data_IF_847437667085
#
_entry.id   IF_847437667085
#
_cell.length_a   1.000
_cell.length_b   1.000
_cell.length_c   1.000
_cell.angle_alpha   90.00
_cell.angle_beta   90.00
_cell.angle_gamma   90.00
#
_symmetry.space_group_name_H-M   'P 1'
#
loop_
_entity.id
_entity.type
_entity.pdbx_description
1 polymer ?
#
# COMPACT_ATOMS: atom_id res chain seq x y z
N UNK A 1 -0.99 14.94 1.50
CA UNK A 1 -1.66 13.93 2.52
C UNK A 1 -1.81 12.42 2.42
N UNK A 2 -1.35 11.87 3.74
CA UNK A 2 -2.47 10.36 3.68
C UNK A 2 -3.69 10.19 3.93
N UNK A 3 -4.86 10.23 3.43
CA UNK A 3 -5.90 9.74 3.92
C UNK A 3 -5.84 9.06 5.22
N UNK A 4 -7.47 9.80 5.78
CA UNK A 4 -7.57 9.19 7.46
C UNK A 4 -7.79 7.49 6.76
N UNK A 5 -6.97 6.57 7.72
CA UNK A 5 -7.00 4.99 7.23
C UNK A 5 -7.95 4.22 8.67
N UNK A 6 -9.21 4.08 8.08
CA UNK A 6 -9.91 2.80 9.57
C UNK A 6 -9.54 1.05 9.19
N UNK A 7 -9.55 0.83 10.22
CA UNK A 7 -8.76 -0.57 9.89
C UNK A 7 -9.82 -1.40 11.15
N UNK A 8 -10.56 -2.49 10.37
CA UNK A 8 -11.64 -3.65 10.91
C UNK A 8 -10.44 -4.76 11.27
N UNK A 9 -11.41 -4.74 12.66
CA UNK A 9 -10.44 -5.89 13.87
C UNK A 9 -12.03 -6.46 14.20
N UNK A 10 -11.89 -8.12 14.37
CA UNK A 10 -12.70 -8.88 15.17
C UNK A 10 -12.56 -10.45 14.77
N UNK A 11 -13.46 -11.04 15.79
CA UNK A 11 -12.93 -12.44 15.33
C UNK A 11 -13.11 -13.06 14.23
N UNK A 12 -12.55 -14.14 13.95
CA UNK A 12 -13.16 -14.95 12.64
C UNK A 12 -14.81 -14.91 12.73
N UNK A 13 -15.02 -14.91 11.10
CA UNK A 13 -16.69 -15.09 10.33
C UNK A 13 -17.69 -14.26 11.46
N UNK A 14 -17.72 -13.05 11.97
CA UNK A 14 -18.08 -12.06 12.66
C UNK A 14 -18.74 -10.99 11.29
N UNK A 15 -18.14 -11.12 10.14
CA UNK A 15 -18.56 -10.57 9.01
C UNK A 15 -17.47 -9.33 8.42
N UNK A 16 -16.46 -9.37 8.67
CA UNK A 16 -15.32 -8.25 8.75
C UNK A 16 -15.37 -8.10 7.01
N UNK A 17 -14.91 -9.21 6.49
CA UNK A 17 -14.84 -8.95 5.00
C UNK A 17 -15.54 -8.53 4.24
N UNK A 18 -17.26 -8.83 4.48
CA UNK A 18 -18.61 -9.06 4.32
C UNK A 18 -18.97 -7.47 4.34
N UNK A 19 -18.24 -6.81 5.42
CA UNK A 19 -18.60 -5.43 5.80
C UNK A 19 -17.59 -4.30 4.93
N UNK A 20 -16.29 -4.90 5.04
CA UNK A 20 -15.54 -4.36 4.05
C UNK A 20 -15.77 -4.52 2.72
N UNK A 21 -16.45 -5.40 2.22
CA UNK A 21 -16.98 -5.13 0.52
C UNK A 21 -18.66 -4.27 0.62
N UNK A 22 -19.07 -4.60 1.53
CA UNK A 22 -20.65 -3.63 1.38
C UNK A 22 -19.67 -1.75 1.57
N UNK A 23 -19.01 -1.79 1.95
CA UNK A 23 -18.30 -0.36 2.27
C UNK A 23 -17.68 0.37 1.34
N UNK A 24 -17.11 -0.73 0.82
CA UNK A 24 -16.08 -0.56 -0.61
C UNK A 24 -17.42 -0.53 -1.97
N UNK A 25 -17.99 -0.74 -1.95
CA UNK A 25 -19.13 -1.56 -3.16
C UNK A 25 -20.20 -0.20 -3.26
N UNK A 26 -20.53 0.30 -2.15
CA UNK A 26 -21.28 1.56 -2.02
C UNK A 26 -21.17 2.83 -2.92
N UNK A 27 -19.84 3.06 -3.40
CA UNK A 27 -19.43 3.79 -4.57
C UNK A 27 -17.63 3.42 -4.95
N UNK A 28 -18.06 2.63 -5.98
CA UNK A 28 -17.07 2.49 -7.24
C UNK A 28 -17.26 3.09 -8.09
N UNK A 29 -17.26 4.51 -8.53
CA UNK A 29 -16.75 5.14 -9.40
C UNK A 29 -15.25 5.14 -9.67
N UNK A 30 -15.31 4.68 -10.70
CA UNK A 30 -14.17 3.95 -11.73
C UNK A 30 -12.80 4.08 -11.32
N UNK A 31 -12.85 2.93 -10.44
CA UNK A 31 -11.33 1.91 -11.22
C UNK A 31 -12.55 0.75 -11.94
N UNK A 32 -12.15 0.28 -12.84
CA UNK A 32 -12.25 -0.51 -14.09
C UNK A 32 -11.50 -1.88 -13.36
N UNK A 33 -12.72 -2.48 -13.32
CA UNK A 33 -12.68 -4.23 -13.66
C UNK A 33 -11.41 -4.61 -14.20
N UNK A 34 -10.25 -4.89 -14.09
CA UNK A 34 -9.36 -5.07 -15.26
C UNK A 34 -9.33 -6.80 -14.81
N UNK A 35 -9.79 -7.60 -15.71
CA UNK A 35 -9.65 -9.22 -15.46
C UNK A 35 -8.12 -9.65 -15.49
N UNK A 36 -7.84 -10.26 -14.16
CA UNK A 36 -7.28 -10.94 -13.80
C UNK A 36 -6.29 -10.41 -12.71
N UNK A 37 -7.10 -9.09 -11.62
CA UNK A 37 -6.91 -9.32 -10.28
C UNK A 37 -7.35 -9.93 -9.57
N UNK A 38 -6.89 -10.91 -9.10
CA UNK A 38 -7.44 -12.07 -7.64
C UNK A 38 -7.83 -10.89 -6.64
N UNK A 39 -9.37 -11.58 -6.26
CA UNK A 39 -10.46 -10.78 -5.69
C UNK A 39 -10.31 -10.72 -3.85
N UNK A 40 -8.28 -10.71 -3.50
CA UNK A 40 -8.12 -10.38 -2.40
C UNK A 40 -7.93 -9.14 -2.11
N UNK A 41 -8.44 -8.05 -1.77
CA UNK A 41 -7.95 -6.86 -1.90
C UNK A 41 -8.48 -6.18 -0.27
N UNK A 42 -7.57 -6.49 0.40
CA UNK A 42 -7.56 -6.07 1.92
C UNK A 42 -7.86 -4.49 2.38
N UNK A 43 -7.50 -3.41 1.39
CA UNK A 43 -7.77 -2.34 1.33
C UNK A 43 -8.15 -1.45 0.29
N UNK A 44 -9.26 -0.55 0.54
CA UNK A 44 -10.08 0.62 -0.50
C UNK A 44 -9.94 1.86 0.03
N UNK A 45 -10.61 2.71 -1.11
CA UNK A 45 -10.47 3.89 -1.15
C UNK A 45 -12.40 3.94 -0.89
N UNK A 46 -12.39 4.54 0.10
CA UNK A 46 -13.94 4.91 0.59
C UNK A 46 -14.07 6.38 0.87
N UNK A 47 -15.30 7.04 0.09
CA UNK A 47 -16.10 8.91 0.58
C UNK A 47 -17.35 8.01 1.21
N UNK A 48 -17.16 9.25 2.03
CA UNK A 48 -18.42 9.57 3.45
C UNK A 48 -18.73 11.05 3.27
N UNK A 49 -19.50 11.80 3.55
CA UNK A 49 -19.90 12.90 3.63
C UNK A 49 -18.70 13.65 3.01
N UNK A 50 -18.25 13.78 2.12
CA UNK A 50 -17.31 14.31 1.30
C UNK A 50 -15.79 14.33 1.84
N UNK A 51 -15.98 13.39 2.94
CA UNK A 51 -14.47 13.12 3.43
C UNK A 51 -13.55 11.63 2.82
N UNK A 52 -12.67 11.81 2.21
CA UNK A 52 -11.88 10.47 1.65
C UNK A 52 -11.43 10.28 2.64
N UNK A 53 -11.31 8.73 2.26
CA UNK A 53 -10.39 7.82 3.63
C UNK A 53 -10.06 6.05 3.13
N UNK A 54 -9.16 6.12 3.69
CA UNK A 54 -8.79 4.44 2.99
C UNK A 54 -9.32 3.51 4.40
N UNK A 55 -10.05 2.09 4.04
CA UNK A 55 -10.34 1.09 4.76
C UNK A 55 -9.96 0.07 4.36
N UNK A 56 -9.42 -0.80 5.69
CA UNK A 56 -8.22 -2.09 5.69
C UNK A 56 -8.91 -3.23 6.35
N UNK A 57 -9.22 -4.29 5.86
CA UNK A 57 -9.66 -5.35 6.20
C UNK A 57 -8.58 -6.33 6.98
N UNK A 58 -8.25 -5.69 8.54
CA UNK A 58 -7.34 -6.88 8.98
C UNK A 58 -7.55 -8.51 9.10
N UNK A 59 -8.84 -9.05 8.45
CA UNK A 59 -9.47 -10.24 8.75
C UNK A 59 -8.77 -11.30 7.50
N UNK A 60 -8.13 -10.68 6.60
CA UNK A 60 -8.07 -11.79 5.29
C UNK A 60 -7.20 -12.88 5.45
N UNK A 61 -6.65 -12.93 6.78
CA UNK A 61 -6.25 -14.04 7.41
C UNK A 61 -7.00 -14.98 8.10
N UNK A 62 -7.36 -16.26 7.82
CA UNK A 62 -7.90 -16.98 8.78
C UNK A 62 -6.95 -17.64 9.92
N UNK A 63 -7.16 -18.00 11.37
CA UNK A 63 -6.19 -18.64 11.58
C UNK A 63 -6.71 -20.23 11.30
N UNK A 64 -5.86 -21.14 11.63
CA UNK A 64 -6.10 -22.64 11.10
C UNK A 64 -6.59 -23.83 12.76
N UNK A 65 -6.80 -22.79 13.69
CA UNK A 65 -7.02 -23.55 14.64
C UNK A 65 -7.57 -22.70 15.80
N UNK A 66 -8.74 -23.23 16.74
CA UNK A 66 -9.32 -22.38 17.86
C UNK A 66 -8.49 -22.02 18.77
N UNK A 67 -7.19 -22.65 19.24
CA UNK A 67 -6.26 -21.86 20.14
C UNK A 67 -5.62 -20.61 19.76
N UNK A 68 -5.40 -20.18 18.15
CA UNK A 68 -4.97 -19.41 17.92
C UNK A 68 -5.39 -18.28 17.80
N UNK A 69 -6.99 -18.30 17.81
CA UNK A 69 -8.02 -17.02 17.80
C UNK A 69 -7.80 -15.98 18.27
N UNK A 70 -7.24 -16.10 19.90
CA UNK A 70 -7.22 -15.15 20.44
C UNK A 70 -5.47 -14.12 20.44
N UNK A 71 -4.53 -15.19 19.88
CA UNK A 71 -3.19 -14.60 19.33
C UNK A 71 -3.41 -13.78 18.38
N UNK A 72 -4.21 -14.60 16.89
CA UNK A 72 -4.85 -13.48 16.32
C UNK A 72 -5.16 -12.63 16.33
N UNK A 73 -6.45 -12.32 16.79
CA UNK A 73 -7.07 -10.91 17.56
C UNK A 73 -6.28 -9.79 17.66
N UNK A 74 -5.02 -9.97 19.10
CA UNK A 74 -4.17 -9.77 19.22
C UNK A 74 -3.46 -8.83 18.32
N UNK A 75 -2.70 -9.30 17.15
CA UNK A 75 -2.16 -9.28 16.15
C UNK A 75 -2.90 -8.11 15.79
N UNK A 76 -3.89 -8.89 14.88
CA UNK A 76 -4.72 -7.75 14.45
C UNK A 76 -4.88 -6.35 14.94
N UNK A 77 -5.69 -6.11 16.11
CA UNK A 77 -5.78 -5.17 17.49
C UNK A 77 -4.21 -4.33 17.34
N UNK A 78 -3.12 -5.30 17.34
CA UNK A 78 -2.16 -4.20 17.20
C UNK A 78 -1.82 -3.55 15.80
N UNK A 79 -1.72 -4.51 14.89
CA UNK A 79 -1.92 -3.79 13.42
C UNK A 79 -2.61 -2.43 13.57
N UNK A 80 -4.19 -2.48 13.73
CA UNK A 80 -4.81 -0.99 13.82
C UNK A 80 -4.05 -0.40 14.85
N UNK A 81 -3.69 -0.40 15.62
CA UNK A 81 -3.56 0.26 16.77
C UNK A 81 -1.95 1.23 15.79
N UNK A 82 -1.13 0.07 15.58
CA UNK A 82 0.12 0.72 15.31
C UNK A 82 -0.67 1.55 13.69
N UNK A 83 -1.11 1.51 12.91
CA UNK A 83 -1.60 2.21 11.50
C UNK A 83 -2.81 3.08 11.28
N UNK A 84 -4.13 2.78 11.93
CA UNK A 84 -5.44 3.35 11.38
C UNK A 84 -5.02 4.42 12.72
N UNK A 85 -6.14 5.72 12.40
CA UNK A 85 -6.61 6.70 12.59
C UNK A 85 -7.95 6.18 13.38
N UNK A 86 -9.07 5.64 12.92
CA UNK A 86 -9.79 4.83 13.37
C UNK A 86 -9.84 3.25 13.54
N UNK A 87 -10.46 2.63 14.82
CA UNK A 87 -10.45 1.53 14.67
C UNK A 87 -11.99 0.87 14.73
N UNK A 88 -12.27 0.13 14.24
CA UNK A 88 -13.68 -0.11 13.48
C UNK A 88 -13.57 -2.16 14.16
N UNK A 89 -14.26 -2.32 15.79
CA UNK A 89 -14.03 -3.56 16.60
C UNK A 89 -15.81 -3.65 16.15
N UNK A 90 -15.68 -4.71 14.78
CA UNK A 90 -16.78 -6.30 14.57
C UNK A 90 -16.79 -6.74 15.67
N UNK A 91 -18.12 -7.03 15.76
CA UNK A 91 -18.23 -8.23 17.15
C UNK A 91 -19.61 -8.93 16.14
N UNK A 92 -20.55 -10.03 17.05
CA UNK A 92 -21.65 -10.70 16.73
C UNK A 92 -22.61 -10.86 17.51
N UNK A 93 -23.91 -10.66 17.60
CA UNK A 93 -25.13 -11.07 18.36
C UNK A 93 -24.87 -12.24 18.28
N UNK A 94 -25.14 -13.23 17.55
CA UNK A 94 -25.80 -14.53 17.86
C UNK A 94 -24.70 -15.27 18.99
N UNK A 95 -23.39 -14.89 19.27
CA UNK A 95 -22.43 -15.56 20.47
C UNK A 95 -22.17 -14.67 21.77
N UNK A 96 -22.81 -13.45 21.23
CA UNK A 96 -22.64 -12.13 22.56
C UNK A 96 -20.87 -12.04 22.44
N UNK A 97 -21.09 -11.36 24.11
CA UNK A 97 -19.71 -10.90 24.55
C UNK A 97 -18.40 -12.20 24.53
N UNK A 98 -17.64 -12.38 24.18
CA UNK A 98 -16.24 -13.95 24.67
C UNK A 98 -15.42 -12.57 24.78
N UNK A 99 -14.49 -13.68 25.50
CA UNK A 99 -13.50 -13.84 26.36
C UNK A 99 -12.28 -13.00 25.60
N UNK A 100 -12.43 -13.53 24.17
CA UNK A 100 -11.42 -12.87 23.07
C UNK A 100 -12.19 -10.85 22.94
N UNK A 101 -13.25 -11.15 22.52
CA UNK A 101 -13.60 -9.25 22.33
C UNK A 101 -13.14 -8.72 23.40
N UNK A 102 -13.26 -9.23 24.91
CA UNK A 102 -12.88 -8.41 26.13
C UNK A 102 -11.50 -8.22 26.52
N UNK A 103 -10.64 -8.77 25.58
CA UNK A 103 -9.19 -8.62 25.83
C UNK A 103 -8.97 -7.92 24.71
N UNK A 104 -9.02 -7.80 23.89
CA UNK A 104 -8.91 -6.61 22.11
C UNK A 104 -9.62 -5.51 22.52
N UNK A 105 -10.87 -5.42 23.13
CA UNK A 105 -11.31 -4.07 23.96
C UNK A 105 -10.32 -3.62 24.76
N UNK A 106 -9.30 -4.34 25.82
CA UNK A 106 -8.93 -3.93 26.64
C UNK A 106 -7.49 -3.60 25.77
N UNK A 107 -6.97 -3.99 25.19
CA UNK A 107 -5.91 -3.60 24.22
C UNK A 107 -6.39 -2.19 23.40
N UNK A 108 -7.27 -1.96 23.15
CA UNK A 108 -7.89 -0.93 22.32
C UNK A 108 -8.12 0.37 23.40
N UNK A 109 -8.66 0.19 24.34
CA UNK A 109 -9.02 1.21 24.95
C UNK A 109 -7.36 1.61 25.80
N UNK A 110 -6.61 1.34 25.95
CA UNK A 110 -5.26 1.47 26.63
C UNK A 110 -4.74 1.80 25.43
N UNK A 111 -4.89 2.02 23.92
CA UNK A 111 -4.50 2.25 22.78
C UNK A 111 -4.53 4.07 22.98
N UNK A 112 -5.49 4.37 23.34
CA UNK A 112 -6.11 5.96 23.45
C UNK A 112 -6.69 6.20 21.65
N UNK A 113 -6.43 5.28 20.80
CA UNK A 113 -7.37 5.65 19.48
C UNK A 113 -8.36 5.54 19.48
N UNK A 114 -8.97 6.26 18.52
CA UNK A 114 -11.12 6.55 18.40
C UNK A 114 -11.15 4.52 17.66
N UNK A 115 -12.33 4.35 18.55
CA UNK A 115 -12.40 2.81 18.59
C UNK A 115 -14.16 3.02 18.46
N UNK A 116 -15.12 2.29 17.33
CA UNK A 116 -16.40 2.12 16.50
C UNK A 116 -16.71 0.99 16.99
N UNK A 117 -17.26 0.51 17.96
CA UNK A 117 -18.00 -0.56 18.19
C UNK A 117 -19.17 -1.14 17.37
N UNK A 118 -18.80 -2.18 16.48
CA UNK A 118 -20.18 -2.67 15.79
C UNK A 118 -20.65 -4.16 16.53
N UNK A 119 -22.11 -4.05 16.85
CA UNK A 119 -22.65 -5.67 16.77
C UNK A 119 -23.29 -5.79 15.39
N UNK A 120 -22.64 -6.79 14.85
CA UNK A 120 -23.11 -7.27 13.38
C UNK A 120 -24.03 -8.92 13.45
N UNK A 121 -24.62 -8.94 12.52
CA UNK A 121 -25.48 -10.13 12.52
C UNK A 121 -27.01 -9.34 12.52
N UNK A 122 -27.08 -8.41 12.92
CA UNK A 122 -28.50 -7.68 13.63
C UNK A 122 -29.32 -7.61 12.15
N UNK A 123 -30.27 -8.45 11.71
CA UNK A 123 -30.78 -8.41 10.20
C UNK A 123 -32.23 -8.02 10.70
N UNK A 124 -32.49 -8.09 11.78
CA UNK A 124 -33.81 -7.30 12.37
C UNK A 124 -34.07 -5.30 12.13
N UNK A 125 -34.99 -4.95 12.08
CA UNK A 125 -34.93 -3.11 11.62
C UNK A 125 -35.88 -2.93 12.89
N UNK A 126 -36.26 -3.40 14.34
CA UNK A 126 -36.64 -3.27 15.15
C UNK A 126 -35.76 -3.01 16.32
N UNK A 127 -36.17 -2.98 17.46
CA UNK A 127 -36.00 -2.81 18.48
C UNK A 127 -34.89 -3.68 19.03
N UNK A 128 -33.52 -3.36 19.65
CA UNK A 128 -32.44 -4.41 19.69
C UNK A 128 -32.86 -5.58 20.31
N UNK A 129 -32.13 -6.66 20.08
CA UNK A 129 -32.63 -7.73 20.62
C UNK A 129 -31.42 -7.66 21.97
N UNK A 130 -32.18 -7.74 23.47
CA UNK A 130 -32.11 -7.60 25.03
C UNK A 130 -30.37 -7.98 24.78
N UNK A 131 -29.83 -9.01 24.44
CA UNK A 131 -28.22 -9.61 23.92
C UNK A 131 -27.00 -8.04 23.79
N UNK A 132 -28.31 -7.76 23.03
CA UNK A 132 -27.26 -6.15 22.51
C UNK A 132 -26.36 -5.48 23.20
N UNK A 133 -27.13 -5.23 24.59
CA UNK A 133 -26.76 -4.17 25.67
C UNK A 133 -25.80 -4.57 26.43
N UNK A 134 -25.10 -6.37 26.36
CA UNK A 134 -24.16 -6.65 26.76
C UNK A 134 -22.86 -6.19 26.57
N UNK A 135 -22.63 -5.99 25.14
CA UNK A 135 -21.84 -4.66 24.09
C UNK A 135 -21.63 -3.71 25.26
N UNK A 136 -22.14 -2.82 25.52
CA UNK A 136 -21.31 -2.00 26.67
C UNK A 136 -20.33 -2.41 27.71
N UNK A 137 -20.61 -3.23 28.03
CA UNK A 137 -19.50 -3.94 28.37
C UNK A 137 -18.24 -4.10 28.33
N UNK A 138 -17.88 -3.82 26.89
CA UNK A 138 -16.26 -3.66 26.68
C UNK A 138 -16.16 -2.73 26.95
N UNK A 139 -16.47 -1.32 27.16
CA UNK A 139 -16.62 0.00 27.60
C UNK A 139 -15.65 0.75 26.21
N UNK A 140 -16.22 0.66 25.47
CA UNK A 140 -15.61 1.04 23.62
C UNK A 140 -16.79 2.23 23.39
N UNK A 141 -17.72 2.51 24.08
CA UNK A 141 -18.64 3.69 23.82
C UNK A 141 -19.80 2.89 23.52
N UNK A 142 -20.74 3.27 22.66
CA UNK A 142 -22.51 3.47 22.36
C UNK A 142 -22.02 2.40 21.06
N UNK A 143 -22.23 0.80 21.20
CA UNK A 143 -22.17 0.45 20.07
C UNK A 143 -22.57 0.00 18.75
N UNK A 144 -22.68 0.50 17.82
CA UNK A 144 -23.73 0.25 16.47
C UNK A 144 -24.28 -1.08 16.27
N UNK A 145 -25.51 -1.11 15.93
CA UNK A 145 -26.22 -2.06 15.31
C UNK A 145 -26.12 -2.33 14.19
N UNK A 146 -25.26 -3.65 13.53
CA UNK A 146 -25.24 -3.40 11.88
C UNK A 146 -25.67 -4.74 11.15
N UNK A 147 -26.31 -4.78 10.03
CA UNK A 147 -26.05 -6.20 9.50
C UNK A 147 -25.43 -5.25 8.43
N UNK A 148 -23.82 -6.62 7.94
CA UNK A 148 -23.09 -5.90 6.94
C UNK A 148 -23.75 -6.82 5.52
N UNK A 149 -25.00 -7.55 5.71
CA UNK A 149 -25.40 -8.71 4.98
C UNK A 149 -26.54 -7.90 4.19
N UNK A 150 -27.08 -7.08 4.86
CA UNK A 150 -28.12 -5.94 4.57
C UNK A 150 -28.62 -4.41 4.36
N UNK A 151 -27.05 -4.79 4.82
CA UNK A 151 -26.52 -2.71 4.84
C UNK A 151 -27.29 -1.84 6.18
N UNK A 152 -27.57 -2.41 6.63
CA UNK A 152 -28.27 -1.68 7.78
C UNK A 152 -27.21 -1.09 8.96
N UNK A 153 -27.69 0.54 9.61
CA UNK A 153 -26.27 0.35 10.63
C UNK A 153 -25.21 0.94 9.46
N UNK A 154 -24.58 0.91 8.49
CA UNK A 154 -23.53 1.23 7.79
C UNK A 154 -23.76 2.55 7.67
N UNK A 155 -24.30 3.32 7.67
CA UNK A 155 -24.47 4.93 7.52
C UNK A 155 -24.09 5.33 9.14
N UNK A 156 -24.24 5.03 10.18
CA UNK A 156 -24.49 5.69 11.37
C UNK A 156 -22.71 5.09 11.90
N UNK A 157 -22.27 3.80 11.41
CA UNK A 157 -20.79 3.46 11.22
C UNK A 157 -19.93 4.83 10.46
N UNK A 158 -20.11 4.68 9.64
CA UNK A 158 -19.30 5.66 9.00
C UNK A 158 -19.67 7.24 8.94
N UNK A 159 -20.83 7.50 9.73
CA UNK A 159 -21.07 9.04 10.17
C UNK A 159 -20.05 9.01 11.34
N UNK A 160 -20.06 8.09 12.32
CA UNK A 160 -19.15 8.17 13.40
C UNK A 160 -17.65 8.04 13.45
N UNK A 161 -17.38 6.97 12.18
CA UNK A 161 -15.58 6.81 12.21
C UNK A 161 -15.53 8.48 11.34
N UNK A 162 -16.19 9.21 10.60
CA UNK A 162 -16.14 10.27 9.96
C UNK A 162 -15.89 11.61 10.98
N UNK A 163 -16.56 11.45 12.37
CA UNK A 163 -16.32 12.15 13.73
C UNK A 163 -15.19 12.10 14.06
N UNK A 164 -14.71 11.47 14.37
CA UNK A 164 -12.95 10.68 15.12
C UNK A 164 -12.07 11.21 13.79
N UNK A 165 -12.12 11.42 12.54
CA UNK A 165 -11.39 11.59 11.91
C UNK A 165 -10.60 13.27 12.56
N UNK A 166 -9.43 13.19 11.63
CA UNK A 166 -8.34 14.52 12.08
C UNK A 166 -9.41 15.52 11.33
N UNK A 167 -9.32 17.29 11.49
CA UNK A 167 -9.47 17.89 10.78
C UNK A 167 -9.41 18.13 9.72
N UNK A 168 -10.28 17.97 8.55
CA UNK A 168 -9.32 18.63 7.47
C UNK A 168 -8.77 19.86 7.26
N UNK A 169 -7.45 20.11 7.20
CA UNK A 169 -6.48 21.61 6.96
C UNK A 169 -7.20 21.56 6.00
N UNK A 170 -8.01 23.11 5.86
CA UNK A 170 -8.07 23.31 4.61
C UNK A 170 -6.71 24.43 4.18
N UNK A 171 -6.17 23.84 2.98
CA UNK A 171 -4.97 24.21 2.07
C UNK A 171 -3.37 24.41 3.20
N UNK A 172 -3.29 23.13 2.50
CA UNK A 172 -1.92 22.86 2.12
C UNK A 172 -1.60 21.67 1.39
N UNK A 173 -1.92 22.32 -0.02
CA UNK A 173 -1.48 22.02 -1.38
C UNK A 173 0.29 21.52 -0.61
N UNK A 174 0.85 20.68 -0.52
CA UNK A 174 2.13 19.91 -0.28
C UNK A 174 3.07 19.94 1.06
N UNK A 175 2.51 18.79 1.76
CA UNK A 175 3.31 18.27 2.46
C UNK A 175 4.68 17.44 1.43
N UNK A 176 5.60 18.89 1.62
CA UNK A 176 6.97 18.51 0.69
C UNK A 176 7.65 17.33 0.93
N UNK A 177 7.33 16.78 1.75
CA UNK A 177 7.80 15.36 2.39
C UNK A 177 7.50 14.33 1.45
N UNK A 178 8.66 13.39 1.47
CA UNK A 178 8.63 12.18 0.44
C UNK A 178 8.26 11.12 1.71
N UNK A 179 7.26 10.40 1.36
CA UNK A 179 6.93 9.29 2.38
C UNK A 179 7.48 8.18 1.76
N UNK A 180 8.40 7.33 2.81
CA UNK A 180 9.37 6.11 1.87
C UNK A 180 8.64 5.01 3.17
N UNK A 181 8.03 3.59 2.27
CA UNK A 181 8.42 2.35 3.36
C UNK A 181 9.55 1.36 2.85
N UNK A 182 10.46 1.14 4.06
CA UNK A 182 11.23 -0.03 3.62
C UNK A 182 10.88 -0.94 3.92
N UNK A 183 10.76 -2.16 3.16
CA UNK A 183 10.19 -3.71 2.79
C UNK A 183 11.10 -4.49 2.66
N UNK A 184 11.20 -5.83 2.54
CA UNK A 184 12.06 -6.67 2.34
C UNK A 184 11.45 -7.99 3.45
N UNK A 185 12.20 -8.97 3.07
CA UNK A 185 11.96 -10.39 4.09
C UNK A 185 12.90 -9.89 5.48
N UNK A 186 12.35 -11.22 6.72
CA UNK A 186 13.29 -10.57 7.96
C UNK A 186 14.64 -10.69 7.58
N UNK A 187 15.13 -10.30 8.54
CA UNK A 187 16.84 -10.74 9.00
C UNK A 187 17.56 -9.60 7.35
N UNK A 188 16.64 -8.77 6.44
CA UNK A 188 17.94 -8.09 5.83
C UNK A 188 18.51 -7.35 5.24
N UNK A 189 18.30 -6.39 7.42
CA UNK A 189 18.52 -5.58 7.22
C UNK A 189 18.04 -3.94 7.61
N UNK A 190 16.75 -4.37 7.54
CA UNK A 190 16.06 -3.04 7.76
C UNK A 190 15.99 -1.81 8.61
N UNK A 191 15.91 -2.57 9.68
CA UNK A 191 16.07 -2.20 11.46
C UNK A 191 17.61 -1.79 11.69
N UNK A 192 18.40 -2.46 10.80
CA UNK A 192 19.86 -1.66 10.50
C UNK A 192 19.77 -0.17 10.00
N UNK A 193 19.35 -0.41 8.96
CA UNK A 193 19.51 1.08 7.70
C UNK A 193 18.88 2.04 8.33
N UNK A 194 17.37 1.36 8.97
CA UNK A 194 16.54 2.91 9.86
C UNK A 194 17.20 3.40 11.02
N UNK A 195 18.17 2.40 12.02
CA UNK A 195 18.79 3.28 12.79
C UNK A 195 19.97 3.36 12.30
N UNK A 196 20.77 3.31 11.24
CA UNK A 196 21.73 3.88 11.00
C UNK A 196 21.60 5.47 10.23
N UNK A 197 20.21 5.62 9.58
CA UNK A 197 19.47 6.72 8.64
C UNK A 197 19.06 7.83 9.81
N UNK A 198 18.86 7.26 11.02
CA UNK A 198 18.00 7.85 12.21
C UNK A 198 19.54 8.35 13.27
N UNK A 199 20.69 7.58 13.52
CA UNK A 199 21.74 7.54 14.10
C UNK A 199 22.88 8.81 13.40
N UNK A 200 22.59 9.48 12.03
CA UNK A 200 23.48 10.28 11.69
C UNK A 200 23.15 11.36 12.10
N UNK A 201 24.41 12.08 12.24
CA UNK A 201 24.19 13.34 13.54
C UNK A 201 24.02 14.99 12.39
N UNK A 202 23.68 14.62 10.73
CA UNK A 202 23.69 15.32 9.96
C UNK A 202 21.80 15.46 10.15
N UNK A 203 21.13 14.21 10.70
CA UNK A 203 19.82 14.24 10.78
C UNK A 203 18.55 14.64 11.88
N UNK A 204 17.92 15.43 11.19
CA UNK A 204 17.11 16.81 12.25
C UNK A 204 16.19 15.36 12.80
N UNK A 205 15.17 15.15 13.24
CA UNK A 205 14.32 14.28 13.90
C UNK A 205 13.30 15.27 14.57
N UNK A 206 12.58 15.57 13.89
CA UNK A 206 11.20 16.97 13.99
C UNK A 206 10.39 16.35 15.45
N UNK A 207 11.00 16.55 16.51
CA UNK A 207 10.06 16.48 17.73
C UNK A 207 8.88 17.25 17.65
N UNK A 208 8.34 17.22 16.77
CA UNK A 208 6.62 18.05 16.75
C UNK A 208 5.95 17.45 18.18
N UNK A 209 6.24 18.08 19.26
CA UNK A 209 5.28 17.91 20.20
C UNK A 209 4.17 18.99 19.51
N UNK A 210 2.99 17.66 19.50
CA UNK A 210 1.25 18.88 19.03
C UNK A 210 0.72 17.68 17.98
N UNK A 211 1.82 17.03 17.07
CA UNK A 211 1.32 16.00 16.02
C UNK A 211 1.61 14.51 16.23
N UNK A 212 0.70 14.22 17.13
CA UNK A 212 0.52 12.68 18.03
C UNK A 212 -0.26 12.19 16.64
N UNK A 213 0.15 11.85 15.44
CA UNK A 213 -0.55 11.37 14.30
C UNK A 213 0.07 10.08 14.03
N UNK A 214 0.94 9.72 14.36
CA UNK A 214 2.00 8.22 14.46
C UNK A 214 2.93 8.22 15.26
N UNK A 215 3.13 7.88 16.23
CA UNK A 215 4.19 6.87 16.94
C UNK A 215 5.16 5.94 16.30
N UNK A 216 4.65 5.69 15.15
CA UNK A 216 4.88 4.12 14.03
C UNK A 216 5.77 5.11 12.93
N UNK A 217 5.91 6.32 12.76
CA UNK A 217 6.47 6.91 11.59
C UNK A 217 7.49 8.10 12.24
N UNK A 218 8.39 8.52 11.31
CA UNK A 218 9.67 9.02 11.88
C UNK A 218 10.21 10.19 10.75
N UNK A 219 9.86 11.09 10.87
CA UNK A 219 9.98 12.23 10.06
C UNK A 219 11.77 12.31 10.33
N UNK A 220 11.92 13.23 9.04
CA UNK A 220 13.42 12.82 9.01
C UNK A 220 13.48 14.11 8.18
N UNK A 221 14.92 15.50 8.22
CA UNK A 221 14.88 16.54 7.19
C UNK A 221 16.90 16.47 7.12
N UNK A 222 17.17 16.30 6.50
CA UNK A 222 18.50 16.34 5.98
C UNK A 222 18.69 17.19 4.56
N UNK A 223 20.24 17.50 4.38
CA UNK A 223 21.00 18.27 3.61
C UNK A 223 19.85 17.90 2.10
N UNK A 224 19.61 16.66 1.57
CA UNK A 224 18.90 16.02 0.22
C UNK A 224 17.23 16.24 0.60
N UNK A 225 16.57 16.80 1.73
CA UNK A 225 15.26 16.94 1.93
C UNK A 225 14.75 16.65 3.00
N UNK A 226 13.29 16.49 2.96
CA UNK A 226 12.43 15.97 4.04
C UNK A 226 11.71 14.88 3.62
N UNK A 227 11.40 14.06 4.90
CA UNK A 227 10.92 12.41 4.67
C UNK A 227 10.28 12.00 5.68
N UNK A 228 9.47 11.73 5.33
CA UNK A 228 8.85 10.33 6.31
C UNK A 228 9.00 8.67 6.02
N UNK A 229 9.92 8.79 7.24
CA UNK A 229 9.78 7.03 6.95
C UNK A 229 8.62 6.11 8.04
N UNK A 230 7.99 4.91 6.94
CA UNK A 230 6.60 4.67 7.74
C UNK A 230 7.04 3.07 8.03
N UNK A 231 6.33 3.29 9.18
CA UNK A 231 6.51 2.24 9.91
C UNK A 231 7.77 1.57 10.83
N UNK A 232 8.44 2.42 11.48
CA UNK A 232 9.31 2.35 11.64
C UNK A 232 9.66 1.83 13.43
N UNK A 233 8.20 1.94 14.08
CA UNK A 233 8.15 1.06 15.27
C UNK A 233 8.31 -0.23 14.84
N UNK A 234 7.37 -0.73 14.03
CA UNK A 234 7.21 -1.90 13.69
C UNK A 234 8.47 -2.96 13.19
N UNK A 235 9.47 -1.83 12.67
CA UNK A 235 11.04 -2.30 12.28
C UNK A 235 11.31 -2.56 13.63
N UNK A 236 11.41 -1.51 14.57
CA UNK A 236 12.68 -1.88 15.68
C UNK A 236 11.76 -2.54 16.33
N UNK A 237 10.14 -3.24 16.75
CA UNK A 237 10.38 -4.61 17.57
C UNK A 237 10.74 -5.66 17.51
N UNK A 238 10.91 -5.80 16.57
CA UNK A 238 10.84 -7.07 15.33
C UNK A 238 12.24 -7.88 16.00
N UNK A 239 13.35 -7.08 17.01
CA UNK A 239 14.26 -7.89 16.85
C UNK A 239 14.29 -9.39 18.01
N UNK A 240 13.01 -9.42 18.71
CA UNK A 240 12.68 -10.13 19.72
C UNK A 240 11.74 -11.66 19.60
N UNK A 241 11.25 -11.36 18.18
CA UNK A 241 10.11 -12.43 17.68
C UNK A 241 9.64 -13.50 16.82
N UNK A 242 9.92 -14.65 17.47
CA UNK A 242 9.60 -16.22 16.54
C UNK A 242 9.24 -16.06 14.62
N UNK A 243 9.22 -17.19 14.08
CA UNK A 243 9.14 -17.39 12.59
C UNK A 243 7.61 -17.37 12.54
N UNK A 244 6.45 -17.33 13.15
CA UNK A 244 5.10 -17.77 13.25
C UNK A 244 4.29 -16.25 12.96
N UNK A 245 5.29 -15.47 12.26
CA UNK A 245 4.35 -14.06 11.69
C UNK A 245 4.30 -13.69 10.54
N UNK A 246 5.19 -15.03 9.70
CA UNK A 246 5.30 -14.58 8.06
C UNK A 246 3.99 -13.40 7.35
N UNK A 247 2.94 -14.42 7.87
CA UNK A 247 1.56 -13.60 7.10
C UNK A 247 1.49 -12.08 7.80
N UNK A 248 1.39 -11.41 9.24
CA UNK A 248 1.79 -10.37 9.67
C UNK A 248 2.78 -9.60 9.00
N UNK A 249 3.73 -9.65 8.60
CA UNK A 249 4.41 -9.19 7.93
C UNK A 249 4.12 -8.30 6.43
N UNK A 250 4.11 -9.39 5.76
CA UNK A 250 3.14 -9.18 4.46
C UNK A 250 1.85 -7.97 4.69
N UNK A 251 0.85 -8.16 4.99
CA UNK A 251 0.11 -7.12 6.05
C UNK A 251 0.98 -6.21 6.36
N UNK A 252 1.77 -5.94 7.36
CA UNK A 252 2.17 -4.51 7.19
C UNK A 252 3.52 -3.44 6.23
N UNK A 253 3.76 -4.76 5.36
CA UNK A 253 4.57 -4.47 4.30
C UNK A 253 3.42 -3.58 2.90
N UNK A 254 2.84 -4.23 3.10
CA UNK A 254 1.11 -3.50 2.16
C UNK A 254 0.78 -2.58 2.79
N UNK A 255 0.40 -2.19 3.96
CA UNK A 255 -0.16 -0.77 4.57
C UNK A 255 1.12 0.25 4.98
N UNK A 256 2.14 -0.12 4.84
CA UNK A 256 3.39 0.71 4.64
C UNK A 256 3.19 1.23 2.84
N UNK A 257 3.04 0.02 2.10
CA UNK A 257 3.61 0.00 0.52
C UNK A 257 2.37 1.59 0.64
N UNK A 258 1.30 1.14 0.30
CA UNK A 258 -0.13 1.72 0.56
C UNK A 258 0.45 3.50 0.81
N UNK A 259 0.62 3.57 2.25
CA UNK A 259 0.59 5.25 2.81
C UNK A 259 2.18 5.45 2.03
N UNK A 260 3.18 4.72 1.15
CA UNK A 260 4.37 5.36 0.63
C UNK A 260 4.38 6.13 -1.02
N UNK A 261 5.20 7.36 -1.15
CA UNK A 261 5.47 7.31 -2.41
C UNK A 261 6.54 6.83 -3.20
N UNK A 262 7.44 6.23 -2.14
CA UNK A 262 8.62 5.56 -2.44
C UNK A 262 8.81 4.06 -1.94
N UNK A 263 9.10 3.06 -2.38
CA UNK A 263 9.51 2.29 -1.82
C UNK A 263 10.88 1.68 -1.97
N UNK A 264 11.50 1.44 -1.04
CA UNK A 264 12.68 0.83 -0.56
C UNK A 264 12.43 -0.96 -0.42
N UNK A 265 12.69 -1.46 -1.56
CA UNK A 265 12.85 -2.86 -1.34
C UNK A 265 14.14 -3.70 -0.84
N UNK A 266 14.39 -4.09 -0.03
CA UNK A 266 15.29 -4.65 0.43
C UNK A 266 15.66 -6.19 0.29
N UNK A 267 17.15 -6.41 -0.20
CA UNK A 267 17.38 -7.70 -0.47
C UNK A 267 18.57 -7.99 0.47
N UNK A 268 18.87 -9.58 0.56
CA UNK A 268 20.22 -9.46 1.00
C UNK A 268 21.06 -10.23 -0.40
N UNK A 269 22.44 -9.31 -0.37
CA UNK A 269 22.92 -9.54 -1.44
C UNK A 269 23.89 -10.93 -1.17
N UNK A 270 23.48 -11.60 -0.52
CA UNK A 270 24.65 -12.80 -0.14
C UNK A 270 23.58 -14.09 -0.79
N UNK A 271 22.31 -13.76 -0.48
CA UNK A 271 21.26 -14.63 -0.99
C UNK A 271 20.60 -14.57 -2.19
N UNK A 272 21.28 -13.49 -3.01
CA UNK A 272 20.24 -12.86 -4.06
C UNK A 272 18.54 -13.17 -3.42
N UNK A 273 17.96 -12.51 -4.84
CA UNK A 273 16.69 -12.91 -4.84
C UNK A 273 15.94 -14.13 -4.26
N UNK A 274 14.68 -14.16 -3.52
CA UNK A 274 14.38 -15.44 -3.02
C UNK A 274 12.70 -15.65 -2.93
N UNK A 275 12.02 -16.22 -2.98
CA UNK A 275 10.90 -16.20 -3.67
C UNK A 275 9.72 -15.23 -2.58
N UNK A 276 10.20 -14.99 -1.42
CA UNK A 276 9.17 -13.93 -0.47
C UNK A 276 9.68 -12.34 -1.20
N UNK A 277 11.18 -12.06 -1.58
CA UNK A 277 11.36 -10.86 -2.16
C UNK A 277 10.74 -10.70 -3.00
N UNK A 278 9.57 -11.79 -4.04
CA UNK A 278 9.57 -11.61 -5.13
C UNK A 278 8.22 -10.92 -4.82
N UNK A 279 7.76 -11.76 -4.00
CA UNK A 279 6.37 -11.73 -3.37
C UNK A 279 6.26 -10.41 -3.14
N UNK A 280 7.27 -9.75 -2.04
CA UNK A 280 7.02 -8.22 -1.63
C UNK A 280 7.15 -7.56 -2.55
N UNK A 281 8.17 -7.57 -3.86
CA UNK A 281 8.27 -6.50 -4.92
C UNK A 281 6.85 -6.42 -5.57
N UNK A 282 6.24 -7.84 -5.86
CA UNK A 282 4.90 -7.38 -6.72
C UNK A 282 4.16 -6.42 -6.20
N UNK A 283 3.62 -6.59 -4.33
CA UNK A 283 2.95 -5.78 -3.71
C UNK A 283 3.06 -4.63 -3.98
N UNK A 284 4.36 -4.01 -4.29
CA UNK A 284 5.04 -2.49 -4.69
C UNK A 284 4.67 -2.48 -5.88
N UNK A 285 5.07 -3.22 -6.76
CA UNK A 285 5.13 -3.17 -8.23
C UNK A 285 3.26 -2.90 -8.80
N UNK A 286 2.32 -3.67 -7.92
CA UNK A 286 0.79 -3.86 -8.42
C UNK A 286 0.21 -2.38 -7.64
N UNK A 287 1.04 -2.27 -6.40
CA UNK A 287 0.29 -0.88 -5.55
C UNK A 287 0.81 0.16 -6.95
N UNK A 288 1.34 0.43 -7.80
CA UNK A 288 1.90 1.28 -8.62
C UNK A 288 2.80 2.19 -8.06
N UNK A 289 3.69 1.91 -6.82
CA UNK A 289 4.27 2.35 -6.17
C UNK A 289 5.98 3.09 -6.95
N UNK A 290 6.65 4.22 -6.77
CA UNK A 290 7.56 4.29 -6.81
C UNK A 290 8.61 3.33 -5.67
N UNK A 291 9.71 2.66 -6.80
CA UNK A 291 10.84 1.61 -5.88
C UNK A 291 11.85 1.54 -6.96
N UNK A 292 12.87 1.35 -5.52
CA UNK A 292 14.24 1.28 -5.50
C UNK A 292 14.17 -0.19 -4.90
N UNK A 293 15.50 -0.91 -5.62
CA UNK A 293 15.79 -2.46 -5.04
C UNK A 293 17.41 -1.84 -3.92
N UNK A 294 17.17 -2.22 -3.10
CA UNK A 294 18.28 -2.78 -2.05
C UNK A 294 19.14 -3.64 -1.82
N UNK A 295 19.83 -3.73 -2.75
CA UNK A 295 20.83 -4.92 -2.50
C UNK A 295 21.74 -4.75 -1.14
N UNK A 296 21.04 -5.18 0.32
CA UNK A 296 22.12 -4.41 1.28
C UNK A 296 23.39 -6.13 2.02
N UNK A 297 23.64 -5.70 2.31
CA UNK A 297 25.17 -6.67 3.42
C UNK A 297 26.04 -6.79 2.22
N UNK A 298 26.13 -5.56 2.06
CA UNK A 298 27.44 -5.70 0.54
C UNK A 298 28.31 -5.50 0.72
N UNK A 299 28.78 -5.64 2.01
CA UNK A 299 30.59 -6.05 2.90
C UNK A 299 30.84 -7.13 3.01
N UNK A 300 29.99 -8.20 2.71
CA UNK A 300 29.98 -9.99 3.42
C UNK A 300 30.11 -10.51 1.85
N UNK A 301 30.00 -9.90 0.52
CA UNK A 301 30.27 -10.60 -0.78
C UNK A 301 31.85 -10.41 -0.89
N UNK A 302 31.74 -11.58 -1.73
CA UNK A 302 33.41 -10.89 -2.59
C UNK A 302 33.19 -10.48 -3.88
N UNK A 303 34.01 -9.81 -3.97
CA UNK A 303 33.87 -8.91 -4.50
C UNK A 303 35.40 -9.18 -6.03
N UNK A 304 35.11 -9.25 -7.09
CA UNK A 304 35.46 -8.90 -8.62
C UNK A 304 35.09 -7.60 -8.96
N UNK A 305 35.84 -7.44 -10.34
CA UNK A 305 35.08 -6.08 -11.40
C UNK A 305 34.07 -6.86 -11.32
N UNK A 306 33.59 -7.57 -11.54
CA UNK A 306 32.42 -7.55 -12.50
C UNK A 306 31.51 -8.18 -11.83
N UNK A 307 31.42 -8.82 -10.06
CA UNK A 307 30.68 -9.24 -9.29
C UNK A 307 29.07 -7.60 -9.35
N UNK A 308 29.52 -6.74 -9.36
CA UNK A 308 27.75 -5.92 -9.22
C UNK A 308 27.18 -6.03 -10.31
N UNK A 309 27.92 -5.92 -11.47
CA UNK A 309 27.13 -6.21 -12.75
C UNK A 309 26.44 -7.41 -13.32
N UNK A 310 27.03 -8.28 -12.23
CA UNK A 310 26.72 -10.19 -12.82
C UNK A 310 25.27 -10.00 -11.79
N UNK A 311 25.63 -9.39 -10.46
CA UNK A 311 24.19 -9.20 -9.11
C UNK A 311 23.29 -8.56 -9.87
N UNK A 312 23.54 -7.40 -10.68
CA UNK A 312 22.50 -7.03 -11.01
C UNK A 312 21.74 -7.16 -12.15
N UNK A 313 22.27 -8.13 -13.17
CA UNK A 313 21.42 -8.75 -13.62
C UNK A 313 20.87 -10.31 -13.54
N UNK A 314 20.95 -10.49 -12.22
CA UNK A 314 20.48 -11.86 -11.85
C UNK A 314 19.42 -11.10 -11.04
N UNK A 315 19.18 -10.00 -10.40
CA UNK A 315 17.86 -9.33 -9.61
C UNK A 315 16.75 -9.30 -10.91
N UNK A 316 17.85 -8.39 -11.91
CA UNK A 316 16.59 -7.99 -13.14
C UNK A 316 16.25 -9.44 -13.80
N UNK A 317 16.60 -10.31 -13.95
CA UNK A 317 16.25 -11.83 -14.50
C UNK A 317 14.96 -12.24 -13.21
N UNK A 318 15.42 -12.11 -12.23
CA UNK A 318 14.49 -12.91 -11.01
C UNK A 318 13.46 -11.67 -10.88
N UNK A 319 13.23 -10.53 -11.24
CA UNK A 319 12.38 -9.37 -10.75
C UNK A 319 11.97 -9.24 -12.33
N UNK A 320 11.95 -9.69 -13.35
CA UNK A 320 11.64 -9.44 -14.57
C UNK A 320 10.52 -8.16 -14.77
N UNK A 321 9.67 -8.19 -13.80
CA UNK A 321 8.54 -7.38 -14.15
C UNK A 321 8.87 -5.84 -13.44
N UNK A 322 9.78 -5.84 -12.67
CA UNK A 322 10.51 -4.32 -11.95
C UNK A 322 11.66 -3.71 -12.70
N UNK A 323 12.21 -4.39 -13.98
CA UNK A 323 13.46 -3.96 -14.42
C UNK A 323 13.70 -2.34 -14.59
N UNK A 324 12.48 -1.58 -14.72
CA UNK A 324 12.39 -0.07 -14.30
C UNK A 324 13.28 0.38 -12.85
N UNK A 325 12.89 -0.16 -12.00
CA UNK A 325 13.70 0.07 -10.61
C UNK A 325 14.95 0.05 -10.31
N UNK A 326 15.61 1.05 -10.11
CA UNK A 326 17.26 1.23 -9.95
C UNK A 326 17.78 0.21 -8.86
N UNK A 327 18.89 -0.02 -9.12
CA UNK A 327 19.56 -1.48 -8.14
C UNK A 327 20.46 -0.82 -7.18
N UNK A 328 20.80 -0.18 -6.10
CA UNK A 328 21.48 0.47 -4.89
C UNK A 328 22.24 -0.67 -4.39
N UNK A 329 23.59 -1.00 -4.46
CA UNK A 329 24.52 -1.66 -3.46
C UNK A 329 24.52 -1.28 -2.30
N UNK A 330 24.27 -1.58 -1.01
CA UNK A 330 24.70 -0.90 0.38
C UNK A 330 25.01 -1.48 1.80
N UNK A 331 26.04 -1.26 2.20
CA UNK A 331 25.97 -2.05 3.93
C UNK A 331 25.10 -1.00 4.88
N UNK A 332 24.46 -1.13 5.42
CA UNK A 332 23.79 -0.91 6.10
C UNK A 332 24.53 -0.83 7.78
N UNK A 333 25.14 -1.87 7.70
CA UNK A 333 26.38 -2.05 8.69
C UNK A 333 27.19 -1.13 9.00
N UNK A 334 28.13 -0.83 8.50
CA UNK A 334 28.89 -0.68 7.56
C UNK A 334 28.76 1.44 7.22
N UNK A 335 27.53 1.76 6.57
CA UNK A 335 27.26 2.71 6.08
C UNK A 335 27.41 3.28 4.71
N UNK A 336 28.09 1.97 4.18
CA UNK A 336 28.25 1.67 2.93
C UNK A 336 27.51 2.79 1.81
N UNK A 337 27.46 3.66 1.11
CA UNK A 337 26.68 4.19 0.15
C UNK A 337 25.44 4.44 0.64
N UNK A 338 24.82 4.51 1.83
CA UNK A 338 23.42 4.79 2.27
C UNK A 338 23.03 5.98 2.22
N UNK A 339 23.88 7.24 1.75
CA UNK A 339 23.52 8.81 1.74
C UNK A 339 23.06 8.75 0.11
N UNK A 340 23.16 7.74 -0.62
CA UNK A 340 22.53 7.41 -2.10
C UNK A 340 20.94 6.97 -2.27
N UNK A 341 20.71 6.76 -1.05
CA UNK A 341 19.89 6.49 -0.94
C UNK A 341 18.42 7.54 -1.18
N UNK A 342 18.85 8.41 -0.41
CA UNK A 342 18.43 10.14 -0.42
C UNK A 342 18.50 10.35 -1.54
N UNK A 343 19.22 10.44 -2.52
CA UNK A 343 19.36 11.30 -3.94
C UNK A 343 18.44 10.22 -4.72
N UNK A 344 18.92 8.75 -4.93
CA UNK A 344 17.54 7.82 -5.89
C UNK A 344 16.15 7.85 -5.07
N UNK A 345 15.86 8.45 -4.06
CA UNK A 345 14.36 8.72 -3.61
C UNK A 345 14.08 9.89 -3.81
N UNK A 346 14.72 10.71 -4.21
CA UNK A 346 14.60 12.32 -4.58
C UNK A 346 14.08 11.82 -6.29
N UNK A 347 15.28 11.71 -6.86
CA UNK A 347 14.96 11.10 -8.54
C UNK A 347 13.75 10.63 -8.95
N UNK A 348 13.61 9.15 -8.24
CA UNK A 348 12.49 8.36 -8.48
C UNK A 348 11.03 8.89 -8.23
N UNK A 349 10.91 9.77 -6.90
CA UNK A 349 9.70 10.54 -6.75
C UNK A 349 9.41 11.65 -7.58
N UNK A 350 10.32 11.76 -8.50
CA UNK A 350 10.54 12.86 -9.10
C UNK A 350 9.98 12.63 -10.55
N UNK A 351 10.43 11.53 -11.19
CA UNK A 351 10.16 10.19 -11.77
C UNK A 351 8.65 10.14 -12.28
N UNK A 352 8.53 9.96 -10.68
CA UNK A 352 6.76 9.52 -10.51
C UNK A 352 5.95 10.46 -10.98
N UNK A 353 6.33 11.66 -10.92
CA UNK A 353 5.49 12.66 -10.40
C UNK A 353 5.48 13.45 -11.79
N UNK A 354 6.41 13.28 -12.71
CA UNK A 354 6.09 13.75 -13.80
C UNK A 354 5.58 13.74 -14.97
N UNK A 355 4.76 15.28 -15.11
CA UNK A 355 3.77 15.46 -16.22
C UNK A 355 4.50 15.26 -17.92
N UNK A 356 3.28 14.65 -18.63
CA UNK A 356 4.38 15.05 -20.00
C UNK A 356 3.05 15.35 -20.90
N UNK A 357 3.41 16.32 -21.77
CA UNK A 357 2.65 16.76 -22.70
C UNK A 357 1.73 16.14 -23.26
N UNK A 358 0.54 16.22 -23.57
CA UNK A 358 -0.02 15.02 -24.79
C UNK A 358 0.57 15.53 -26.78
N UNK A 359 1.28 16.65 -26.67
CA UNK A 359 1.74 17.15 -27.88
C UNK A 359 3.48 16.09 -27.43
N UNK A 360 4.41 15.70 -27.17
CA UNK A 360 5.07 14.78 -26.85
C UNK A 360 4.59 13.42 -26.42
N UNK A 361 3.58 13.66 -25.95
CA UNK A 361 2.94 11.87 -26.07
C UNK A 361 3.02 11.25 -27.45
N UNK A 362 2.33 11.93 -28.48
CA UNK A 362 1.68 11.53 -29.51
C UNK A 362 3.07 11.93 -30.54
N UNK A 363 4.14 12.88 -30.91
CA UNK A 363 5.45 12.65 -31.27
C UNK A 363 6.14 11.09 -30.99
N UNK A 364 6.04 10.59 -29.87
CA UNK A 364 6.38 9.16 -29.40
C UNK A 364 5.62 8.46 -29.82
N UNK A 365 4.59 8.39 -29.79
CA UNK A 365 3.49 7.40 -30.51
C UNK A 365 3.09 7.27 -32.22
N UNK A 366 3.79 8.60 -32.70
CA UNK A 366 3.99 8.29 -34.26
C UNK A 366 5.09 7.84 -34.61
N UNK A 367 6.59 8.16 -33.79
CA UNK A 367 7.41 7.58 -33.95
C UNK A 367 7.58 6.01 -33.61
N UNK A 368 6.68 5.66 -32.60
CA UNK A 368 7.03 4.20 -32.55
C UNK A 368 6.08 3.26 -33.44
N UNK A 369 4.88 4.24 -33.96
CA UNK A 369 4.34 3.44 -35.19
C UNK A 369 4.54 3.40 -36.54
N UNK A 370 5.65 4.54 -36.77
CA UNK A 370 6.27 4.18 -38.00
C UNK A 370 7.72 3.01 -38.06
N UNK A 371 8.39 3.02 -36.90
CA UNK A 371 9.31 2.10 -36.69
C UNK A 371 8.68 0.82 -36.50
N UNK A 372 7.40 0.49 -35.36
CA UNK A 372 6.64 -0.74 -35.75
C UNK A 372 5.31 -0.44 -36.15
N UNK A 373 5.22 -1.07 -37.21
CA UNK A 373 3.20 -1.23 -37.57
C UNK A 373 2.24 -1.21 -36.44
N UNK A 374 1.38 -1.06 -35.85
CA UNK A 374 0.32 -1.53 -35.43
C UNK A 374 0.08 -2.77 -35.89
N UNK A 375 -0.35 -3.92 -35.03
CA UNK A 375 -0.75 -5.49 -35.45
C UNK A 375 -2.00 -5.34 -36.17
N UNK A 376 -1.79 -6.74 -37.04
CA UNK A 376 -3.21 -6.62 -37.96
C UNK A 376 -4.32 -8.02 -37.50
N UNK A 377 -5.03 -8.19 -37.45
CA UNK A 377 -6.07 -9.80 -36.95
C UNK A 377 -7.24 -9.31 -38.06
N UNK A 378 -6.93 -10.99 -39.10
CA UNK A 378 -8.20 -11.43 -39.64
C UNK A 378 -8.65 -10.18 -40.93
N UNK A 379 -7.02 -9.62 -41.43
CA UNK A 379 -7.58 -8.05 -42.35
C UNK A 379 -8.43 -6.84 -41.67
N UNK A 380 -8.11 -7.03 -39.94
CA UNK A 380 -8.73 -5.81 -39.01
C UNK A 380 -7.38 -4.96 -38.73
N UNK A 381 -7.10 -3.76 -38.72
CA UNK A 381 -5.23 -2.91 -38.73
C UNK A 381 -5.90 -2.47 -37.20
N UNK A 382 -5.10 -2.66 -36.14
CA UNK A 382 -4.95 -1.50 -34.84
C UNK A 382 -4.62 -0.11 -35.76
N UNK A 383 -5.39 0.70 -35.46
CA UNK A 383 -5.55 2.08 -35.82
C UNK A 383 -5.59 3.02 -34.37
N UNK A 384 -4.24 3.65 -33.98
CA UNK A 384 -4.03 4.33 -32.74
C UNK A 384 -4.54 5.48 -32.97
N UNK A 385 -5.35 6.29 -32.31
CA UNK A 385 -5.82 7.76 -32.59
C UNK A 385 -4.83 8.73 -31.87
N UNK A 386 -4.61 9.01 -30.58
CA UNK A 386 -3.78 9.73 -29.69
C UNK A 386 -3.51 8.87 -28.51
N UNK A 387 -2.48 9.37 -27.44
CA UNK A 387 -2.36 9.17 -26.31
C UNK A 387 -2.66 10.24 -25.60
N UNK A 388 -2.73 10.23 -23.87
CA UNK A 388 -2.68 11.07 -22.95
C UNK A 388 -2.48 10.46 -21.50
N UNK A 389 -1.96 11.76 -20.90
CA UNK A 389 -1.31 11.28 -19.11
C UNK A 389 -2.21 11.59 -18.37
N UNK A 390 -3.26 11.05 -18.00
CA UNK A 390 -4.02 10.78 -17.47
C UNK A 390 -3.47 11.08 -15.39
N UNK A 391 -2.61 10.64 -14.75
CA UNK A 391 -2.63 10.55 -14.05
C UNK A 391 -0.50 10.85 -13.65
N UNK A 392 -0.69 10.38 -12.47
CA UNK A 392 1.02 10.58 -11.97
C UNK A 392 0.81 9.75 -10.78
N UNK A 393 1.75 9.03 -10.54
CA UNK A 393 2.22 8.57 -8.63
C UNK A 393 1.34 7.25 -8.90
N UNK A 394 1.51 6.37 -10.08
CA UNK A 394 2.12 6.27 -11.25
C UNK A 394 1.83 7.23 -12.20
N UNK A 395 2.70 7.44 -13.44
CA UNK A 395 2.20 7.91 -14.69
C UNK A 395 1.27 7.01 -15.36
N UNK A 396 0.51 7.15 -15.69
CA UNK A 396 -1.05 6.63 -16.22
C UNK A 396 -1.64 7.27 -17.41
N UNK A 397 -1.38 6.55 -18.81
CA UNK A 397 -1.13 7.00 -20.18
C UNK A 397 -2.91 6.10 -20.94
N UNK A 398 -3.72 7.16 -20.99
CA UNK A 398 -4.74 6.49 -21.96
C UNK A 398 -4.21 6.52 -23.50
N UNK A 399 -4.85 5.45 -24.20
CA UNK A 399 -4.27 5.05 -25.71
C UNK A 399 -5.52 4.93 -26.33
N UNK A 400 -6.03 5.86 -27.04
CA UNK A 400 -6.87 5.81 -27.77
C UNK A 400 -6.84 4.87 -29.30
N UNK A 401 -7.70 3.96 -29.37
CA UNK A 401 -7.86 3.22 -30.55
C UNK A 401 -9.19 2.77 -30.95
N UNK A 402 -9.20 1.56 -32.24
CA UNK A 402 -10.52 1.48 -33.19
C UNK A 402 -10.91 0.33 -32.55
N UNK A 403 -10.25 -0.41 -32.05
CA UNK A 403 -10.40 -1.88 -31.43
C UNK A 403 -9.65 -1.69 -30.06
N UNK A 404 -10.19 -2.45 -28.96
CA UNK A 404 -9.31 -2.83 -27.84
C UNK A 404 -8.76 -4.48 -28.05
N UNK A 405 -9.44 -4.92 -28.54
CA UNK A 405 -8.78 -6.46 -28.85
C UNK A 405 -7.89 -6.70 -29.51
N UNK A 406 -7.87 -5.56 -30.24
CA UNK A 406 -6.35 -5.95 -31.64
C UNK A 406 -4.96 -4.85 -30.93
N UNK A 407 -5.56 -4.34 -29.62
CA UNK A 407 -3.76 -4.42 -28.89
C UNK A 407 -3.32 -5.32 -28.09
N UNK A 408 -2.78 -5.58 -28.82
CA UNK A 408 -1.90 -7.17 -27.82
C UNK A 408 -0.86 -6.39 -26.49
N UNK A 409 -1.03 -7.60 -25.95
CA UNK A 409 0.11 -7.06 -24.69
C UNK A 409 1.56 -6.96 -25.10
N UNK A 410 1.75 -7.52 -26.49
CA UNK A 410 3.56 -7.27 -26.30
C UNK A 410 3.43 -5.99 -26.86
N UNK A 411 2.30 -5.73 -28.19
CA UNK A 411 2.49 -3.92 -28.76
C UNK A 411 2.54 -3.01 -27.58
N UNK A 412 1.57 -2.94 -26.28
CA UNK A 412 1.51 -2.50 -24.94
C UNK A 412 2.70 -1.94 -24.67
N UNK A 413 3.50 -3.36 -24.64
CA UNK A 413 4.65 -3.27 -23.99
C UNK A 413 5.58 -2.55 -25.02
N UNK A 414 6.08 -2.65 -25.69
CA UNK A 414 6.40 -2.16 -27.26
C UNK A 414 6.18 -0.50 -26.89
N UNK A 415 5.03 0.29 -26.70
CA UNK A 415 5.13 1.54 -26.70
C UNK A 415 5.35 1.78 -24.95
N UNK A 416 5.11 1.18 -24.23
CA UNK A 416 6.16 1.59 -22.45
C UNK A 416 7.61 1.56 -22.88
N UNK A 417 8.04 0.86 -23.57
CA UNK A 417 9.69 0.51 -23.54
C UNK A 417 9.71 2.06 -24.51
N UNK A 418 9.08 2.43 -25.81
CA UNK A 418 9.07 3.73 -26.02
C UNK A 418 9.13 5.25 -25.86
N UNK A 419 8.16 5.03 -24.72
CA UNK A 419 7.86 6.25 -23.80
C UNK A 419 9.18 5.94 -22.46
N UNK A 420 9.50 4.82 -22.21
CA UNK A 420 10.79 5.00 -21.15
C UNK A 420 11.90 5.29 -21.61
N UNK A 421 12.40 4.80 -23.13
CA UNK A 421 13.20 5.21 -23.85
C UNK A 421 13.34 7.17 -24.36
N UNK A 422 12.05 7.67 -24.45
CA UNK A 422 12.41 9.17 -24.19
C UNK A 422 12.45 9.99 -23.16
N UNK A 423 11.51 9.75 -21.80
CA UNK A 423 11.43 9.94 -21.02
C UNK A 423 11.71 9.55 -19.82
N UNK A 424 12.43 8.64 -19.85
CA UNK A 424 13.14 7.47 -18.47
C UNK A 424 12.44 7.26 -17.63
N UNK A 425 11.44 7.93 -17.01
CA UNK A 425 10.02 7.06 -15.74
C UNK A 425 10.78 6.06 -15.16
N UNK A 426 12.49 5.94 -14.58
CA UNK A 426 12.96 4.77 -14.01
C UNK A 426 12.49 4.81 -12.49
N UNK A 427 12.69 3.77 -12.16
CA UNK A 427 12.11 4.04 -10.96
C UNK A 427 10.55 3.84 -10.59
N UNK A 428 9.64 3.92 -11.64
CA UNK A 428 8.19 4.01 -11.51
C UNK A 428 7.57 3.44 -12.46
N UNK A 429 6.58 2.41 -12.02
CA UNK A 429 5.89 1.59 -12.53
C UNK A 429 4.65 2.66 -13.49
N UNK A 430 4.48 2.33 -15.20
CA UNK A 430 3.64 2.94 -15.71
C UNK A 430 2.16 2.07 -16.26
N UNK A 431 1.49 2.13 -15.91
CA UNK A 431 0.48 2.20 -16.35
C UNK A 431 -0.20 2.57 -18.08
N UNK A 432 -0.95 1.82 -18.43
CA UNK A 432 -0.90 1.93 -20.14
C UNK A 432 -3.04 1.18 -20.06
N UNK A 433 -3.80 1.83 -20.45
CA UNK A 433 -5.48 1.85 -20.39
C UNK A 433 -5.67 2.17 -21.88
N UNK A 434 -6.36 0.97 -22.68
CA UNK A 434 -6.57 1.28 -24.24
C UNK A 434 -7.93 1.60 -24.18
N UNK A 435 -8.47 2.22 -24.71
CA UNK A 435 -9.58 2.36 -24.80
C UNK A 435 -10.08 2.50 -25.87
N UNK A 436 -11.26 2.26 -26.50
CA UNK A 436 -12.20 2.28 -27.72
C UNK A 436 -12.69 3.65 -28.00
N UNK A 437 -12.67 4.11 -29.29
CA UNK A 437 -13.42 5.44 -29.84
C UNK A 437 -14.63 4.95 -29.58
N UNK A 438 -15.38 5.66 -28.77
CA UNK A 438 -17.24 5.54 -28.45
C UNK A 438 -17.76 4.80 -26.96
N UNK A 439 -16.41 3.90 -25.93
CA UNK A 439 -16.58 3.97 -24.73
C UNK A 439 -16.95 5.09 -24.38
N UNK A 440 -18.18 5.02 -23.70
CA UNK A 440 -18.88 5.78 -22.70
C UNK A 440 -17.92 5.96 -21.30
N UNK A 441 -17.50 7.05 -20.81
CA UNK A 441 -16.91 7.60 -19.83
C UNK A 441 -17.69 6.24 -18.71
#
# INVERSE_FOLDING_TARGET
MARPLVAIVGRPNVGKSLLFNRLVGKRLSIVEDTPGVTRDRLYAECEWNGRKFDIVDTGGIEPTADSEILVFMREQAQIAIDAADVIVLVTEIGTGVTAADREVANMLLRSKKPVVLCVNKMDSTGLPDPGFYEFYSLGLGDPIQLSAMHGHGTGDLLDECVAHFPPAEEGEDGDERIHVAVIGKPNVGKSSLINLILGEKRVIVADQAGTTRDAVDTPLENEFGKYVFIDTAGIRRKSKVDDRIEKFSVMRAQLAIERADVCLIMIDARDGVTEQDTKIAGLAHEAGKASIIVANKWDLVEKDGKTMDKMRRDIYRDLAFMTYAPVLFISALTGQRTQRIFELVNYVNEQSSMRITTGMLNDVLADAQARQQPPTDKGRRLKIYYMTQTGVKPPCFVIFCNSRELFHFSYQRYIENQIRSVFGLEGTPVRIVVRQKGDKE
#
